data_IF_804701184900
#
_entry.id   IF_804701184900
#
_cell.length_a   1.000
_cell.length_b   1.000
_cell.length_c   1.000
_cell.angle_alpha   90.00
_cell.angle_beta   90.00
_cell.angle_gamma   90.00
#
_symmetry.space_group_name_H-M   'P 1'
#
loop_
_entity.id
_entity.type
_entity.pdbx_description
1 polymer ?
#
# COMPACT_ATOMS: atom_id res chain seq x y z
N UNK A 1 29.52 14.75 9.96
CA UNK A 1 30.50 14.09 10.80
C UNK A 1 31.65 13.74 10.39
N UNK A 2 32.07 14.34 9.23
CA UNK A 2 33.39 13.51 8.93
C UNK A 2 34.19 15.38 9.18
N UNK A 3 34.33 16.50 8.93
CA UNK A 3 34.67 17.55 9.39
C UNK A 3 35.56 18.06 10.93
N UNK A 4 34.70 17.02 11.64
CA UNK A 4 35.25 17.77 13.06
C UNK A 4 36.74 16.98 13.33
N UNK A 5 36.71 15.98 13.43
CA UNK A 5 38.15 15.06 13.27
C UNK A 5 39.02 15.53 13.26
N UNK A 6 39.19 15.75 11.86
CA UNK A 6 40.62 16.47 11.75
C UNK A 6 40.91 17.85 12.31
N UNK A 7 39.79 18.79 12.45
CA UNK A 7 39.94 19.79 13.23
C UNK A 7 40.58 20.06 14.70
N UNK A 8 39.89 18.69 15.52
CA UNK A 8 39.73 18.53 17.44
C UNK A 8 41.54 18.28 17.06
N UNK A 9 42.08 16.82 16.46
CA UNK A 9 43.26 16.48 16.31
C UNK A 9 44.36 17.68 16.65
N UNK A 10 44.49 18.62 15.65
CA UNK A 10 45.47 19.74 15.66
C UNK A 10 45.54 20.79 16.79
N UNK A 11 44.17 21.07 17.22
CA UNK A 11 43.84 21.52 17.95
C UNK A 11 44.17 20.76 19.80
N UNK A 12 44.12 19.36 19.77
CA UNK A 12 44.21 18.98 20.74
C UNK A 12 45.57 18.93 21.09
N UNK A 13 46.65 18.52 20.07
CA UNK A 13 48.22 19.06 19.87
C UNK A 13 48.19 20.33 20.21
N UNK A 14 47.94 21.00 19.69
CA UNK A 14 48.15 22.14 20.11
C UNK A 14 47.95 22.43 21.40
N UNK A 15 46.76 22.27 21.82
CA UNK A 15 46.74 22.38 23.59
C UNK A 15 47.18 22.05 24.68
N UNK A 16 47.68 20.52 24.24
CA UNK A 16 48.91 19.75 25.16
C UNK A 16 50.36 20.50 24.91
N UNK A 17 50.71 20.38 24.14
CA UNK A 17 52.01 21.74 23.91
C UNK A 17 52.07 22.68 24.53
N UNK A 18 50.76 23.58 24.55
CA UNK A 18 50.75 24.88 25.41
C UNK A 18 50.57 24.41 26.89
N UNK A 19 50.15 23.28 27.51
CA UNK A 19 49.73 23.16 28.60
C UNK A 19 51.23 22.40 29.48
N UNK A 20 51.98 21.64 28.42
CA UNK A 20 52.99 20.72 29.13
C UNK A 20 54.59 21.55 29.12
N UNK A 21 54.47 22.84 27.71
CA UNK A 21 55.94 23.44 27.42
C UNK A 21 55.51 24.58 28.47
N UNK A 22 54.66 25.74 28.18
CA UNK A 22 54.12 26.89 28.46
C UNK A 22 53.94 27.35 30.32
N UNK A 23 53.04 25.83 30.67
CA UNK A 23 52.38 25.52 32.11
C UNK A 23 53.64 25.24 32.94
N UNK A 24 54.71 24.59 32.65
CA UNK A 24 55.04 23.50 33.11
C UNK A 24 54.50 22.34 34.31
N UNK A 25 53.70 21.87 33.50
CA UNK A 25 52.98 20.60 34.46
C UNK A 25 53.18 19.32 33.81
N UNK A 26 52.96 18.24 34.82
CA UNK A 26 53.16 16.78 34.36
C UNK A 26 53.01 16.65 33.28
N UNK A 27 52.77 15.25 32.88
CA UNK A 27 52.27 15.14 31.56
C UNK A 27 51.44 14.78 31.85
N UNK A 28 50.36 13.76 33.09
CA UNK A 28 49.59 13.83 33.63
C UNK A 28 48.41 14.93 33.61
N UNK A 29 48.85 15.95 34.12
CA UNK A 29 47.54 17.23 34.24
C UNK A 29 47.91 18.36 32.90
N UNK A 30 48.76 17.91 32.34
CA UNK A 30 48.21 18.26 31.12
C UNK A 30 47.66 17.83 30.33
N UNK A 31 47.48 16.34 29.75
CA UNK A 31 46.96 15.56 29.49
C UNK A 31 45.00 16.23 29.83
N UNK A 32 45.10 15.84 31.45
CA UNK A 32 43.45 16.26 31.78
C UNK A 32 43.26 17.53 31.23
N UNK A 33 44.04 18.90 31.73
CA UNK A 33 43.83 20.26 31.25
C UNK A 33 43.30 20.07 29.97
N UNK A 34 44.07 19.39 28.76
CA UNK A 34 43.51 19.25 27.58
C UNK A 34 42.20 18.96 26.85
N UNK A 35 42.21 17.48 27.65
CA UNK A 35 40.46 16.89 27.07
C UNK A 35 39.83 17.83 28.08
N UNK A 36 39.63 18.35 29.43
CA UNK A 36 38.70 19.46 29.62
C UNK A 36 38.30 20.46 28.82
N UNK A 37 39.92 20.53 28.06
CA UNK A 37 39.39 22.52 27.63
C UNK A 37 38.88 21.64 25.78
N UNK A 38 38.90 20.23 25.45
CA UNK A 38 38.20 20.17 24.38
C UNK A 38 37.13 19.76 24.24
N UNK A 39 36.56 19.50 25.68
CA UNK A 39 35.54 18.78 26.51
C UNK A 39 34.55 20.23 26.47
N UNK A 40 35.34 21.05 26.67
CA UNK A 40 34.29 22.48 26.94
C UNK A 40 33.93 22.92 25.78
N UNK A 41 34.78 22.78 24.37
CA UNK A 41 34.48 23.44 23.48
C UNK A 41 33.54 22.59 22.72
N UNK A 42 32.90 21.02 22.98
CA UNK A 42 32.03 20.54 22.51
C UNK A 42 30.86 21.09 23.00
N UNK A 43 29.73 21.61 21.84
CA UNK A 43 28.55 22.39 22.37
C UNK A 43 27.12 21.70 22.61
N UNK A 44 27.52 21.08 23.74
CA UNK A 44 27.00 19.97 24.75
C UNK A 44 25.26 20.90 25.11
N UNK A 45 25.06 21.86 25.27
CA UNK A 45 24.09 22.50 24.98
C UNK A 45 23.14 22.16 24.20
N UNK A 46 23.78 22.54 22.78
CA UNK A 46 23.20 22.25 21.20
C UNK A 46 22.78 20.92 21.38
N UNK A 47 23.69 19.75 21.18
CA UNK A 47 23.04 18.61 21.26
C UNK A 47 21.96 17.98 22.15
N UNK A 48 21.71 18.78 22.88
CA UNK A 48 20.67 18.79 24.20
C UNK A 48 19.80 19.39 23.50
N UNK A 49 19.79 20.44 23.24
CA UNK A 49 18.57 21.42 22.28
C UNK A 49 17.88 20.70 21.24
N UNK A 50 18.46 19.92 20.44
CA UNK A 50 17.93 19.25 19.26
C UNK A 50 17.34 18.33 19.86
N UNK A 51 17.93 17.46 20.74
CA UNK A 51 16.93 16.17 21.34
C UNK A 51 16.12 16.42 21.40
N UNK A 52 16.09 17.54 22.23
CA UNK A 52 14.66 17.81 23.28
C UNK A 52 13.33 18.11 22.08
N UNK A 53 14.08 18.90 21.31
CA UNK A 53 13.58 19.70 20.26
C UNK A 53 12.11 18.51 19.18
N UNK A 54 13.36 17.34 18.60
CA UNK A 54 13.16 16.56 18.17
C UNK A 54 11.91 15.59 18.75
N UNK A 55 12.41 15.09 20.32
CA UNK A 55 11.71 14.34 21.37
C UNK A 55 9.90 14.87 21.22
N UNK A 56 9.88 16.46 21.33
CA UNK A 56 8.58 17.02 21.48
C UNK A 56 7.78 16.45 20.03
N UNK A 57 8.56 16.81 18.80
CA UNK A 57 8.10 16.80 17.91
C UNK A 57 7.78 15.40 17.49
N UNK A 58 8.40 14.49 18.12
CA UNK A 58 8.05 13.33 18.01
C UNK A 58 6.42 12.82 18.81
N UNK A 59 6.49 13.45 20.03
CA UNK A 59 5.35 13.48 20.97
C UNK A 59 4.09 14.20 20.16
N UNK A 60 3.97 15.32 19.33
CA UNK A 60 2.91 15.30 18.50
C UNK A 60 3.06 14.75 17.63
N UNK A 61 3.47 14.21 16.48
CA UNK A 61 3.25 12.91 15.67
C UNK A 61 2.38 11.92 16.08
N UNK A 62 2.78 11.21 17.94
CA UNK A 62 2.64 10.57 18.27
C UNK A 62 0.98 10.59 19.00
N UNK A 63 0.48 12.05 19.34
CA UNK A 63 -0.85 12.28 19.12
C UNK A 63 -1.56 12.38 18.00
N UNK A 64 -1.23 12.35 16.68
CA UNK A 64 -2.09 11.97 15.42
C UNK A 64 -1.60 10.53 15.34
N UNK A 65 -1.79 10.00 15.86
CA UNK A 65 -1.54 8.10 15.90
C UNK A 65 -0.68 7.89 14.70
N UNK A 66 0.49 9.00 14.44
CA UNK A 66 1.57 8.79 13.86
C UNK A 66 2.76 7.98 14.38
N UNK A 67 3.54 6.45 14.23
CA UNK A 67 4.35 5.80 15.26
C UNK A 67 5.67 6.14 14.66
N UNK A 68 6.51 7.44 15.25
CA UNK A 68 7.99 7.48 14.63
C UNK A 68 9.15 6.64 15.36
N UNK A 69 9.91 5.95 14.81
CA UNK A 69 10.80 4.71 15.16
C UNK A 69 12.11 5.18 15.34
N UNK A 70 12.09 6.30 14.73
CA UNK A 70 13.77 7.15 14.85
C UNK A 70 13.62 8.55 14.80
N UNK A 71 14.16 9.00 15.90
CA UNK A 71 14.29 10.39 16.42
C UNK A 71 14.71 11.47 15.16
N UNK A 72 15.59 11.05 14.43
CA UNK A 72 15.93 11.84 13.08
C UNK A 72 15.03 11.51 12.23
N UNK A 73 14.16 10.81 12.47
CA UNK A 73 13.07 10.81 11.32
C UNK A 73 12.56 12.29 10.82
N UNK A 74 12.07 12.58 11.87
CA UNK A 74 11.83 14.23 11.70
C UNK A 74 12.46 15.64 10.95
N UNK A 75 13.80 14.87 11.14
CA UNK A 75 14.82 15.93 10.47
C UNK A 75 14.88 15.80 8.82
N UNK A 76 14.78 14.05 8.15
CA UNK A 76 14.65 13.68 7.04
C UNK A 76 13.22 14.02 5.95
N UNK A 77 11.98 14.57 7.35
CA UNK A 77 11.22 14.63 6.80
C UNK A 77 10.71 15.44 6.31
N UNK A 78 11.58 16.86 6.86
CA UNK A 78 11.58 18.44 6.60
C UNK A 78 12.51 18.63 5.70
N UNK A 79 12.73 17.45 4.91
CA UNK A 79 13.70 17.39 3.72
C UNK A 79 13.09 17.01 2.22
N UNK A 80 12.05 16.29 2.37
CA UNK A 80 11.15 16.12 1.85
C UNK A 80 10.67 16.95 0.63
N UNK A 81 11.34 16.76 -0.72
CA UNK A 81 10.88 17.89 -1.87
C UNK A 81 9.80 16.70 -2.96
N UNK A 82 9.96 15.50 -2.62
CA UNK A 82 8.64 14.40 -3.40
C UNK A 82 8.32 13.30 -2.50
N UNK A 83 6.95 13.23 -2.80
CA UNK A 83 6.12 12.61 -1.59
C UNK A 83 5.38 11.77 -2.86
N UNK A 84 5.42 10.53 -2.67
CA UNK A 84 5.09 9.19 -3.44
C UNK A 84 3.88 8.67 -2.45
N UNK A 85 2.81 8.36 -2.80
CA UNK A 85 1.80 7.95 -1.96
C UNK A 85 0.61 6.80 -3.03
N UNK A 86 0.96 5.62 -2.29
CA UNK A 86 0.34 4.50 -3.09
C UNK A 86 -1.19 4.89 -3.23
N UNK A 87 -1.92 4.34 -3.59
CA UNK A 87 -3.68 5.03 -3.68
C UNK A 87 -4.37 3.64 -2.95
N UNK A 88 -3.91 2.54 -3.40
CA UNK A 88 -5.05 2.02 -2.33
C UNK A 88 -4.59 1.61 -1.19
N UNK A 89 -5.48 2.12 0.12
CA UNK A 89 -5.33 1.90 1.42
C UNK A 89 -4.32 2.75 1.73
N UNK A 90 -3.73 4.21 1.64
CA UNK A 90 -3.30 5.08 1.60
C UNK A 90 -4.29 6.58 1.45
N UNK A 91 -4.71 6.51 -0.20
CA UNK A 91 -5.65 8.06 -0.35
C UNK A 91 -7.18 7.51 0.01
N UNK A 92 -7.35 6.13 -0.46
CA UNK A 92 -8.69 5.24 0.00
C UNK A 92 -9.01 5.06 1.06
N UNK A 93 -9.98 4.44 1.08
CA UNK A 93 -10.22 3.71 2.85
C UNK A 93 -9.86 2.12 2.55
N UNK A 94 -9.76 1.97 0.87
CA UNK A 94 -9.34 0.12 0.93
C UNK A 94 -10.96 -0.33 0.87
N UNK A 95 -12.16 0.14 1.04
CA UNK A 95 -13.80 -0.61 1.15
C UNK A 95 -13.77 -0.15 -0.19
N UNK A 96 -14.52 -1.42 -0.75
CA UNK A 96 -15.22 -1.08 -2.00
C UNK A 96 -16.80 -1.30 -1.93
N UNK A 97 -17.70 -0.90 -2.48
CA UNK A 97 -19.19 -1.44 -2.85
C UNK A 97 -19.68 -1.07 -4.04
N UNK A 98 -20.44 -1.96 -4.45
CA UNK A 98 -21.14 -2.06 -5.80
C UNK A 98 -21.66 -0.19 -5.69
N UNK A 99 -21.94 0.30 -6.49
CA UNK A 99 -22.69 1.49 -6.90
C UNK A 99 -23.80 1.40 -7.84
N UNK A 100 -23.41 0.25 -8.51
CA UNK A 100 -24.71 0.20 -9.79
C UNK A 100 -24.32 -1.01 -10.64
N UNK A 101 -25.24 -1.58 -11.16
CA UNK A 101 -25.54 -2.79 -11.97
C UNK A 101 -26.11 -2.43 -13.45
N UNK A 102 -25.62 -2.70 -13.96
CA UNK A 102 -26.01 -2.54 -15.63
C UNK A 102 -26.70 -3.88 -16.21
N UNK A 103 -27.58 -4.35 -16.05
CA UNK A 103 -28.21 -5.33 -16.77
C UNK A 103 -28.27 -5.23 -19.15
N UNK A 104 -26.99 -6.05 -19.18
CA UNK A 104 -26.77 -6.00 -20.62
C UNK A 104 -27.87 -6.80 -21.40
N UNK A 105 -28.43 -7.28 -20.80
CA UNK A 105 -29.35 -8.49 -21.81
C UNK A 105 -31.01 -8.08 -20.59
N UNK A 106 -32.11 -8.17 -21.32
CA UNK A 106 -33.60 -8.59 -20.94
C UNK A 106 -33.78 -8.55 -19.79
N UNK A 107 -34.56 -7.87 -19.23
CA UNK A 107 -34.96 -7.81 -17.81
C UNK A 107 -35.72 -9.44 -17.41
N UNK A 108 -36.40 -10.18 -17.93
CA UNK A 108 -36.57 -11.33 -17.70
C UNK A 108 -36.04 -11.95 -17.24
N UNK A 109 -34.64 -12.13 -16.68
CA UNK A 109 -33.69 -12.81 -15.96
C UNK A 109 -33.71 -12.78 -14.92
N UNK A 110 -33.55 -11.43 -14.25
CA UNK A 110 -32.80 -10.76 -12.98
C UNK A 110 -32.97 -12.12 -11.66
N UNK A 111 -34.15 -12.56 -11.74
CA UNK A 111 -34.27 -13.25 -10.65
C UNK A 111 -33.34 -14.93 -10.39
N UNK A 112 -33.15 -15.15 -11.68
CA UNK A 112 -32.66 -16.42 -11.73
C UNK A 112 -30.94 -15.43 -11.84
N UNK A 113 -30.72 -14.26 -12.68
CA UNK A 113 -29.00 -14.07 -12.41
C UNK A 113 -28.51 -13.89 -11.16
N UNK A 114 -29.21 -13.60 -9.86
CA UNK A 114 -29.20 -13.39 -8.77
C UNK A 114 -28.78 -14.74 -7.73
N UNK A 115 -29.48 -15.74 -8.39
CA UNK A 115 -29.42 -16.93 -8.12
C UNK A 115 -28.09 -17.54 -8.50
N UNK A 116 -27.86 -17.47 -9.57
CA UNK A 116 -26.42 -17.89 -10.08
C UNK A 116 -25.14 -17.18 -9.43
N UNK A 117 -25.22 -15.86 -9.30
CA UNK A 117 -24.46 -15.04 -8.51
C UNK A 117 -24.37 -15.18 -6.98
N UNK A 118 -25.42 -15.21 -6.60
CA UNK A 118 -25.33 -16.20 -4.99
C UNK A 118 -24.71 -16.88 -5.06
N UNK A 119 -24.42 -18.18 -6.36
CA UNK A 119 -24.01 -19.68 -6.06
C UNK A 119 -22.52 -19.88 -6.41
N UNK A 120 -22.27 -18.68 -7.62
CA UNK A 120 -20.78 -18.35 -7.09
C UNK A 120 -19.89 -17.60 -6.35
N UNK A 121 -20.54 -16.66 -5.87
CA UNK A 121 -20.28 -16.38 -4.55
C UNK A 121 -20.13 -17.23 -3.01
N UNK A 122 -21.06 -17.89 -3.17
CA UNK A 122 -21.19 -18.99 -2.22
C UNK A 122 -20.03 -19.75 -2.53
N UNK A 123 -19.53 -20.39 -3.32
CA UNK A 123 -18.79 -21.44 -4.02
C UNK A 123 -17.13 -20.79 -4.35
N UNK A 124 -17.38 -19.88 -4.31
CA UNK A 124 -15.71 -18.82 -4.36
C UNK A 124 -14.80 -19.01 -3.45
N UNK A 125 -13.66 -19.63 -3.64
CA UNK A 125 -12.88 -19.45 -2.58
C UNK A 125 -12.13 -17.76 -2.41
N UNK A 126 -12.36 -17.06 -3.46
CA UNK A 126 -11.66 -15.55 -3.77
C UNK A 126 -12.25 -14.78 -2.26
N UNK A 127 -10.96 -14.07 -1.67
CA UNK A 127 -11.56 -13.11 -0.87
C UNK A 127 -10.96 -11.70 -0.94
N UNK A 128 -10.97 -11.34 -2.12
CA UNK A 128 -10.37 -9.76 -2.51
C UNK A 128 -11.28 -8.54 -2.24
N UNK A 129 -11.22 -7.50 -2.19
CA UNK A 129 -11.77 -6.20 -1.92
C UNK A 129 -13.04 -6.55 -3.18
N UNK A 130 -13.17 -6.71 -4.50
CA UNK A 130 -13.64 -6.63 -5.35
C UNK A 130 -14.96 -7.91 -4.79
N UNK A 131 -14.52 -8.94 -4.51
CA UNK A 131 -15.36 -9.86 -4.21
C UNK A 131 -15.92 -9.62 -3.07
N UNK A 132 -15.71 -9.35 -1.96
CA UNK A 132 -16.22 -8.94 -0.86
C UNK A 132 -17.40 -7.79 -1.17
N UNK A 133 -17.34 -6.75 -2.24
CA UNK A 133 -18.14 -5.56 -2.01
C UNK A 133 -19.39 -6.18 -2.95
N UNK A 134 -18.84 -7.26 -4.22
CA UNK A 134 -20.10 -8.43 -4.74
C UNK A 134 -20.67 -9.10 -3.92
N UNK A 135 -20.46 -9.43 -2.57
CA UNK A 135 -20.89 -10.31 -1.70
C UNK A 135 -21.72 -9.50 -0.79
N UNK A 136 -21.44 -8.36 -0.40
CA UNK A 136 -22.44 -7.04 0.28
C UNK A 136 -23.69 -6.83 -0.80
N UNK A 137 -23.61 -6.84 -1.81
CA UNK A 137 -24.64 -6.84 -2.72
C UNK A 137 -25.60 -7.81 -2.94
N UNK A 138 -24.80 -9.04 -3.57
CA UNK A 138 -25.84 -10.10 -3.81
C UNK A 138 -25.46 -11.21 -2.45
N UNK A 139 -26.86 -12.06 -1.99
CA UNK A 139 -27.07 -12.71 -1.56
C UNK A 139 -26.22 -14.18 -1.67
N UNK A 140 -25.58 -14.89 -0.93
CA UNK A 140 -25.23 -16.27 -1.03
C UNK A 140 -26.75 -16.66 -1.27
N UNK A 141 -25.79 -17.83 -1.73
CA UNK A 141 -27.29 -18.96 -1.88
C UNK A 141 -26.51 -20.47 -2.34
N UNK A 142 -27.09 -21.76 -2.03
CA UNK A 142 -26.52 -22.98 -2.44
C UNK A 142 -27.23 -23.72 -3.90
N UNK A 143 -27.59 -22.87 -4.81
CA UNK A 143 -28.81 -23.29 -5.29
C UNK A 143 -28.17 -24.11 -6.29
N UNK A 144 -27.46 -23.87 -6.78
CA UNK A 144 -26.22 -24.39 -8.21
C UNK A 144 -25.19 -24.57 -7.56
N UNK A 145 -24.53 -26.27 -7.71
CA UNK A 145 -23.40 -26.51 -7.62
C UNK A 145 -22.55 -26.36 -8.44
N UNK A 146 -21.21 -26.05 -8.23
CA UNK A 146 -20.56 -26.40 -9.68
C UNK A 146 -19.68 -27.39 -9.97
N UNK A 147 -19.16 -27.48 -11.46
CA UNK A 147 -18.51 -28.81 -11.84
C UNK A 147 -17.05 -28.30 -11.91
N UNK A 148 -17.17 -27.05 -12.07
CA UNK A 148 -15.37 -26.93 -12.20
C UNK A 148 -15.38 -24.90 -11.35
N UNK A 149 -14.44 -25.41 -10.74
CA UNK A 149 -13.88 -23.77 -10.81
C UNK A 149 -12.28 -22.96 -10.69
N UNK A 150 -12.67 -22.24 -11.72
CA UNK A 150 -11.23 -21.20 -11.95
C UNK A 150 -10.88 -20.17 -10.99
N UNK A 151 -9.76 -20.20 -10.23
CA UNK A 151 -10.19 -18.79 -9.03
C UNK A 151 -9.48 -17.69 -9.72
N UNK A 152 -9.43 -16.38 -8.90
CA UNK A 152 -9.18 -15.41 -9.72
C UNK A 152 -7.71 -15.48 -10.03
N UNK A 153 -7.18 -14.53 -10.88
CA UNK A 153 -5.65 -14.05 -11.18
C UNK A 153 -5.70 -13.10 -11.91
N UNK A 154 -4.72 -12.28 -10.85
CA UNK A 154 -4.28 -10.74 -11.40
C UNK A 154 -3.49 -11.14 -12.62
N UNK A 155 -3.24 -12.15 -13.37
CA UNK A 155 -2.58 -12.07 -14.96
C UNK A 155 -3.59 -12.38 -16.12
N UNK A 156 -4.70 -13.21 -15.35
CA UNK A 156 -5.73 -13.26 -15.99
C UNK A 156 -6.57 -12.45 -16.06
N UNK A 157 -6.88 -11.12 -14.80
CA UNK A 157 -7.86 -10.54 -14.21
C UNK A 157 -9.17 -11.53 -14.79
N UNK A 158 -9.62 -12.48 -14.62
CA UNK A 158 -10.95 -13.16 -13.96
C UNK A 158 -11.19 -14.32 -13.28
N UNK A 159 -12.33 -14.61 -13.39
CA UNK A 159 -12.43 -16.08 -12.60
C UNK A 159 -13.93 -16.75 -13.28
N UNK A 160 -13.72 -17.68 -13.44
CA UNK A 160 -15.15 -18.37 -13.59
C UNK A 160 -15.71 -20.02 -13.21
N UNK A 161 -16.88 -20.09 -13.03
CA UNK A 161 -17.36 -21.24 -12.71
C UNK A 161 -18.38 -21.61 -13.34
N UNK A 162 -18.33 -23.08 -13.61
CA UNK A 162 -18.99 -24.18 -14.78
C UNK A 162 -20.20 -24.68 -13.99
N UNK A 163 -21.13 -24.71 -14.53
CA UNK A 163 -22.72 -25.44 -13.75
C UNK A 163 -23.17 -25.90 -15.06
N UNK A 164 -23.49 -27.53 -14.42
CA UNK A 164 -24.15 -28.40 -15.64
C UNK A 164 -25.46 -27.86 -16.18
N UNK A 165 -26.33 -26.96 -15.46
CA UNK A 165 -27.19 -26.55 -16.11
C UNK A 165 -27.61 -25.91 -17.14
N UNK A 166 -26.49 -24.75 -17.13
CA UNK A 166 -26.41 -23.46 -18.20
C UNK A 166 -24.53 -23.30 -18.93
N UNK A 167 -23.59 -23.79 -18.50
CA UNK A 167 -22.59 -23.28 -18.82
C UNK A 167 -21.34 -22.38 -17.44
N UNK A 168 -20.41 -22.02 -18.16
CA UNK A 168 -19.46 -21.51 -17.52
C UNK A 168 -19.90 -19.61 -17.37
N UNK A 169 -19.82 -19.41 -15.86
CA UNK A 169 -20.46 -17.89 -15.59
C UNK A 169 -18.91 -17.33 -15.42
N UNK A 170 -18.48 -16.47 -16.02
CA UNK A 170 -17.10 -15.60 -15.99
C UNK A 170 -17.17 -14.00 -15.69
N UNK A 171 -16.38 -14.07 -14.22
CA UNK A 171 -16.70 -12.41 -14.17
C UNK A 171 -15.06 -11.72 -14.29
N UNK A 172 -15.09 -10.91 -14.41
CA UNK A 172 -13.26 -10.25 -14.66
C UNK A 172 -13.67 -8.85 -15.06
N UNK A 173 -12.58 -8.59 -15.73
CA UNK A 173 -12.19 -7.02 -16.33
C UNK A 173 -12.69 -6.99 -17.89
N UNK A 174 -13.39 -5.92 -18.02
CA UNK A 174 -14.02 -6.50 -19.36
C UNK A 174 -13.33 -6.38 -20.53
N UNK A 175 -12.03 -5.46 -20.36
CA UNK A 175 -10.95 -5.77 -21.50
C UNK A 175 -10.40 -7.50 -21.57
N UNK A 176 -10.52 -7.97 -20.54
CA UNK A 176 -10.37 -9.67 -20.84
C UNK A 176 -11.76 -10.75 -21.33
N UNK A 177 -12.92 -10.09 -21.50
CA UNK A 177 -13.77 -10.85 -21.35
C UNK A 177 -14.82 -10.52 -22.67
N UNK A 178 -14.70 -9.42 -23.41
CA UNK A 178 -14.99 -8.76 -24.42
C UNK A 178 -13.69 -8.26 -25.35
N UNK A 179 -14.30 -8.34 -26.67
CA UNK A 179 -13.92 -6.99 -27.31
C UNK A 179 -14.44 -6.15 -28.16
N UNK A 180 -15.62 -5.91 -27.61
CA UNK A 180 -17.09 -5.70 -28.22
C UNK A 180 -16.76 -3.97 -27.50
N UNK A 181 -16.95 -3.19 -27.74
CA UNK A 181 -17.16 -1.50 -27.23
C UNK A 181 -18.11 -1.46 -26.10
N UNK A 182 -17.83 -1.20 -25.12
CA UNK A 182 -18.61 -1.20 -24.12
C UNK A 182 -19.70 0.00 -23.83
N UNK A 183 -21.06 0.21 -23.30
CA UNK A 183 -21.86 1.23 -23.77
C UNK A 183 -21.02 2.39 -23.28
N UNK A 184 -21.81 3.60 -23.77
CA UNK A 184 -21.30 4.76 -23.14
C UNK A 184 -21.16 5.00 -21.72
N UNK A 185 -22.40 4.51 -21.28
CA UNK A 185 -22.67 4.87 -19.75
C UNK A 185 -21.97 4.23 -18.70
N UNK A 186 -21.34 3.16 -20.04
CA UNK A 186 -20.04 2.33 -18.50
C UNK A 186 -18.56 2.62 -18.91
N UNK A 187 -18.12 3.38 -20.33
CA UNK A 187 -17.22 3.91 -20.43
C UNK A 187 -17.04 5.66 -19.42
N UNK A 188 -18.05 6.07 -18.75
CA UNK A 188 -18.45 7.17 -18.24
C UNK A 188 -18.26 6.93 -16.73
N UNK A 189 -18.38 5.48 -16.21
CA UNK A 189 -18.26 5.27 -15.33
C UNK A 189 -16.33 4.73 -14.97
N UNK A 190 -16.20 4.28 -15.92
CA UNK A 190 -14.18 3.80 -16.12
C UNK A 190 -13.84 5.40 -15.87
N UNK A 191 -14.57 6.40 -16.50
CA UNK A 191 -13.49 7.63 -16.70
C UNK A 191 -13.91 8.46 -15.47
N UNK A 192 -15.18 8.31 -14.44
CA UNK A 192 -15.64 8.48 -13.16
C UNK A 192 -14.18 7.82 -11.99
N UNK A 193 -13.40 6.99 -12.37
CA UNK A 193 -12.36 5.98 -11.52
C UNK A 193 -13.42 5.15 -10.66
N UNK A 194 -14.46 4.85 -11.76
CA UNK A 194 -15.53 3.42 -11.09
C UNK A 194 -14.72 1.93 -11.44
N UNK A 195 -14.24 1.39 -10.64
CA UNK A 195 -14.29 -0.37 -10.92
C UNK A 195 -15.34 -0.90 -12.08
N UNK A 196 -15.14 -1.12 -12.69
CA UNK A 196 -16.17 -2.03 -13.93
C UNK A 196 -15.89 -3.14 -14.07
N UNK A 197 -16.41 -4.43 -13.42
CA UNK A 197 -16.63 -5.84 -13.39
C UNK A 197 -17.66 -6.50 -14.55
N UNK A 198 -17.36 -6.73 -15.70
CA UNK A 198 -18.50 -7.25 -16.51
C UNK A 198 -18.49 -9.03 -16.13
N UNK A 199 -19.44 -9.44 -16.00
CA UNK A 199 -19.95 -10.52 -16.09
C UNK A 199 -20.91 -10.99 -16.92
N UNK A 200 -20.57 -12.50 -17.81
CA UNK A 200 -20.90 -12.91 -18.77
C UNK A 200 -21.34 -14.47 -18.60
N UNK A 201 -21.70 -15.18 -19.72
CA UNK A 201 -21.43 -16.16 -19.60
C UNK A 201 -21.37 -16.97 -21.01
N UNK A 202 -20.19 -18.29 -21.18
CA UNK A 202 -20.35 -18.67 -22.10
C UNK A 202 -20.63 -20.58 -21.93
N UNK A 203 -21.31 -21.38 -22.87
CA UNK A 203 -21.29 -22.39 -22.94
C UNK A 203 -20.16 -23.52 -23.51
N UNK A 204 -19.23 -23.08 -24.24
CA UNK A 204 -17.65 -23.33 -24.22
C UNK A 204 -17.07 -23.86 -23.44
N UNK A 205 -16.23 -24.84 -23.24
CA UNK A 205 -15.48 -25.24 -22.04
C UNK A 205 -14.08 -24.51 -21.63
N UNK A 206 -14.84 -23.75 -20.80
CA UNK A 206 -13.36 -22.33 -19.97
C UNK A 206 -12.31 -23.24 -19.42
N UNK A 207 -11.15 -22.79 -20.00
CA UNK A 207 -9.55 -23.51 -19.33
C UNK A 207 -8.88 -22.23 -18.26
N UNK A 208 -8.36 -22.45 -17.93
CA UNK A 208 -7.40 -21.68 -17.34
C UNK A 208 -6.13 -20.90 -17.61
N UNK A 209 -5.89 -21.51 -18.96
CA UNK A 209 -4.85 -21.34 -19.51
C UNK A 209 -5.00 -20.67 -21.32
N UNK A 210 -6.32 -21.12 -21.30
CA UNK A 210 -6.89 -20.88 -22.31
C UNK A 210 -7.72 -19.48 -23.03
N UNK A 211 -7.63 -18.79 -24.46
CA UNK A 211 -8.93 -18.07 -24.48
C UNK A 211 -9.81 -18.19 -23.97
N UNK A 212 -10.46 -16.69 -23.41
CA UNK A 212 -12.29 -16.91 -23.67
C UNK A 212 -12.73 -16.28 -24.92
N UNK A 213 -13.56 -17.17 -25.59
CA UNK A 213 -14.74 -17.22 -26.81
C UNK A 213 -16.07 -17.07 -26.08
N UNK A 214 -16.88 -16.99 -26.85
CA UNK A 214 -18.28 -16.90 -26.64
C UNK A 214 -18.88 -16.41 -25.27
N UNK A 215 -18.26 -15.60 -24.77
CA UNK A 215 -18.59 -14.59 -23.38
C UNK A 215 -19.71 -13.73 -24.13
N UNK A 216 -20.87 -13.68 -23.41
CA UNK A 216 -22.12 -13.07 -23.91
C UNK A 216 -22.84 -12.52 -22.72
#
# INVERSE_FOLDING_TARGET
MSFTVPLIIPLGIVLFLEAFFLRGGDPTTSVVSTAAGLLGMLPKGLVLLISISLAVGVGRLAKRKVLVQELYSLETLAHVDVLCLDKTGTITEGNMKVETVYPLRREDDIAWFDDVMGSFLHYTDDNNATFQAIKGYYQECKRYAPVQKIPFSSQRKWSAMTFEQFGTLVLGAPERLTNSQLPEEIQLEIQNGNRVILVGMTKDNVTADGPLTGVV
#
